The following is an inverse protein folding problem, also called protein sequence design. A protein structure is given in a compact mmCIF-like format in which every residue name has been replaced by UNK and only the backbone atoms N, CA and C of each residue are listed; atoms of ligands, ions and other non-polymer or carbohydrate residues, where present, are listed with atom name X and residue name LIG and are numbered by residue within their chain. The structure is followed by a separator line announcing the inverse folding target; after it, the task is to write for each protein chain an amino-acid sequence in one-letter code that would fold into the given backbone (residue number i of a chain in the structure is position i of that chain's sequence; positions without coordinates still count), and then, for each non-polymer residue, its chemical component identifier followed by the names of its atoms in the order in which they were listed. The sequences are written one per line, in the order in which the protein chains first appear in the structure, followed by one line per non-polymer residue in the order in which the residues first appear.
data_IF_449894365023
#
_entry.id   IF_449894365023
#
_cell.length_a   1.000
_cell.length_b   1.000
_cell.length_c   1.000
_cell.angle_alpha   90.00
_cell.angle_beta   90.00
_cell.angle_gamma   90.00
#
_symmetry.space_group_name_H-M   'P 1'
#
loop_
_entity.id
_entity.type
_entity.pdbx_description
1 polymer ?
#
# COMPACT_ATOMS: atom_id res chain seq x y z
N UNK A 1 -22.45 2.56 -13.12
CA UNK A 1 -22.45 2.25 -11.51
C UNK A 1 -21.31 1.61 -10.98
N UNK A 2 -21.98 0.03 -11.40
CA UNK A 2 -21.07 -1.09 -10.47
C UNK A 2 -20.09 -1.09 -11.60
N UNK A 3 -19.50 -0.56 -12.61
CA UNK A 3 -18.63 -0.38 -13.44
C UNK A 3 -17.35 0.51 -12.57
N UNK A 4 -18.11 1.30 -11.98
CA UNK A 4 -16.91 2.25 -11.40
C UNK A 4 -16.80 1.85 -10.46
N UNK A 5 -17.50 0.96 -9.37
CA UNK A 5 -16.96 0.58 -8.45
C UNK A 5 -16.32 -0.35 -8.31
N UNK A 6 -16.13 -1.49 -9.48
CA UNK A 6 -15.24 -2.48 -9.65
C UNK A 6 -13.93 -1.42 -10.25
N UNK A 7 -14.08 -0.78 -10.89
CA UNK A 7 -12.55 0.35 -10.76
C UNK A 7 -11.66 0.95 -10.03
N UNK A 8 -12.51 1.26 -9.27
CA UNK A 8 -12.12 2.09 -7.83
C UNK A 8 -11.61 1.08 -6.83
N UNK A 9 -12.15 0.10 -6.91
CA UNK A 9 -11.87 -1.18 -6.13
C UNK A 9 -10.70 -2.24 -6.04
N UNK A 10 -10.31 -2.25 -7.65
CA UNK A 10 -9.00 -2.59 -8.47
C UNK A 10 -8.11 -1.72 -8.20
N UNK A 11 -8.37 -0.29 -8.13
CA UNK A 11 -7.16 0.61 -8.13
C UNK A 11 -7.30 0.83 -6.64
N UNK A 12 -7.92 0.73 -5.80
CA UNK A 12 -7.68 1.33 -4.46
C UNK A 12 -7.01 -0.24 -3.77
N UNK A 13 -7.16 -1.11 -4.10
CA UNK A 13 -6.31 -2.52 -3.73
C UNK A 13 -4.92 -2.66 -3.91
N UNK A 14 -4.53 -1.94 -5.04
CA UNK A 14 -2.97 -2.14 -5.41
C UNK A 14 -2.56 -0.73 -4.19
N UNK A 15 -2.98 0.17 -3.73
CA UNK A 15 -2.22 0.74 -3.02
C UNK A 15 -3.01 0.63 -1.12
N UNK A 16 -3.78 -0.23 -1.33
CA UNK A 16 -4.99 0.23 -0.07
C UNK A 16 -3.48 -0.25 1.43
N UNK A 17 -3.00 -1.47 1.11
CA UNK A 17 -2.27 -1.97 2.23
C UNK A 17 -1.48 -0.16 2.99
N UNK A 18 -0.75 0.33 1.63
CA UNK A 18 -0.06 1.52 1.82
C UNK A 18 -0.79 2.51 2.81
N UNK A 19 -2.58 2.01 1.68
CA UNK A 19 -3.04 3.54 2.94
C UNK A 19 -3.03 3.17 4.13
N UNK A 20 -3.43 2.30 4.00
CA UNK A 20 -3.84 1.75 6.31
C UNK A 20 -2.65 2.04 6.37
N UNK A 21 -1.66 1.97 6.46
CA UNK A 21 -0.04 2.26 7.16
C UNK A 21 -0.15 3.64 7.51
N UNK A 22 -0.63 4.44 6.25
CA UNK A 22 -0.50 5.88 6.03
C UNK A 22 -1.54 6.41 7.30
N UNK A 23 -2.63 5.80 7.31
CA UNK A 23 -3.80 6.15 8.28
C UNK A 23 -3.14 5.40 9.60
N UNK A 24 -3.13 4.67 10.02
CA UNK A 24 -2.41 4.09 11.04
C UNK A 24 -0.94 4.94 11.47
N UNK A 25 -0.57 5.34 10.84
CA UNK A 25 0.98 6.14 11.54
C UNK A 25 0.82 7.32 10.46
N UNK A 26 -0.12 8.58 10.47
CA UNK A 26 0.29 9.48 9.70
C UNK A 26 0.64 10.71 9.35
N UNK A 27 2.84 10.34 10.10
CA UNK A 27 3.59 10.65 9.89
C UNK A 27 4.23 10.19 8.84
N UNK A 28 3.73 9.17 7.78
CA UNK A 28 3.82 9.02 6.57
C UNK A 28 2.92 9.54 5.64
N UNK A 29 2.25 10.51 5.77
CA UNK A 29 1.28 10.75 4.87
C UNK A 29 2.50 11.72 4.05
N UNK A 30 1.99 11.56 2.22
CA UNK A 30 2.88 12.27 1.37
C UNK A 30 4.53 11.85 1.37
N UNK A 31 4.46 10.69 1.83
CA UNK A 31 6.04 9.96 1.81
C UNK A 31 5.73 8.51 1.25
N UNK A 32 6.61 8.55 0.19
CA UNK A 32 6.87 7.22 -0.65
C UNK A 32 6.94 6.40 0.62
N UNK A 33 6.17 5.23 0.69
CA UNK A 33 5.87 4.15 1.13
C UNK A 33 6.15 2.98 0.54
N UNK A 34 6.39 1.79 1.33
CA UNK A 34 5.78 0.64 -0.01
C UNK A 34 5.71 -0.53 1.69
N UNK A 35 5.05 -1.64 1.29
CA UNK A 35 5.15 -2.69 2.14
C UNK A 35 5.98 -3.97 1.83
N UNK A 36 6.19 -4.14 2.72
CA UNK A 36 7.31 -6.11 2.33
C UNK A 36 7.55 -6.23 3.83
N UNK A 37 7.65 -7.96 3.61
CA UNK A 37 8.22 -8.60 4.75
C UNK A 37 9.83 -7.95 4.73
N UNK A 38 10.12 -8.00 6.39
CA UNK A 38 11.03 -7.74 6.65
C UNK A 38 12.38 -8.79 6.21
N UNK A 39 14.03 -8.10 5.78
CA UNK A 39 14.33 -8.92 5.13
C UNK A 39 15.78 -8.61 5.01
N UNK A 40 16.91 -8.81 5.98
CA UNK A 40 18.02 -8.04 6.59
C UNK A 40 19.22 -7.86 5.34
N UNK A 41 18.88 -8.52 3.85
CA UNK A 41 19.41 -8.79 2.83
C UNK A 41 18.23 -6.96 1.33
N UNK A 42 17.40 -7.04 2.68
CA UNK A 42 16.54 -5.96 1.14
C UNK A 42 16.31 -6.73 0.31
N UNK A 43 15.92 -8.12 0.23
CA UNK A 43 15.43 -8.75 -0.75
C UNK A 43 14.17 -8.88 -1.18
N UNK A 44 13.44 -8.81 -0.17
CA UNK A 44 12.20 -8.85 -0.31
C UNK A 44 11.21 -8.54 -1.50
N UNK A 45 10.48 -9.18 -1.93
CA UNK A 45 9.93 -8.52 -3.03
C UNK A 45 8.83 -7.39 -2.50
N UNK A 46 8.20 -5.90 -2.94
CA UNK A 46 6.85 -5.57 -2.21
C UNK A 46 5.62 -5.82 -2.79
N UNK A 47 4.88 -5.53 -1.98
CA UNK A 47 3.70 -6.53 -1.62
C UNK A 47 2.51 -5.00 -2.30
N UNK A 48 2.68 -3.58 -1.77
CA UNK A 48 2.31 -2.49 -2.53
C UNK A 48 2.93 -1.49 -2.29
N UNK A 49 2.84 -0.45 -3.13
CA UNK A 49 4.03 0.79 -2.74
C UNK A 49 2.79 1.74 -2.92
N UNK A 50 2.91 3.12 -2.65
CA UNK A 50 1.80 3.75 -2.05
C UNK A 50 1.99 4.87 -3.45
N UNK A 51 1.06 5.98 -3.87
CA UNK A 51 1.62 6.41 -4.88
C UNK A 51 2.67 7.56 -5.32
N UNK A 52 3.01 7.87 -4.09
CA UNK A 52 4.50 8.60 -3.96
C UNK A 52 5.61 8.09 -4.71
N UNK A 53 5.69 6.77 -3.84
CA UNK A 53 6.70 5.65 -4.45
C UNK A 53 6.48 5.06 -6.02
N UNK A 54 5.29 5.25 -6.10
CA UNK A 54 5.36 5.18 -7.71
C UNK A 54 5.47 5.71 -8.38
N UNK A 55 6.00 7.17 -8.47
CA UNK A 55 6.33 8.25 -8.83
C UNK A 55 7.50 8.01 -9.49
N UNK A 56 8.33 7.21 -8.70
CA UNK A 56 9.68 6.97 -8.80
C UNK A 56 9.92 5.73 -9.14
N UNK A 57 8.96 5.38 -9.94
CA UNK A 57 8.82 3.89 -10.73
C UNK A 57 8.57 2.24 -9.98
N UNK A 58 8.42 2.79 -8.78
CA UNK A 58 8.78 1.82 -7.61
C UNK A 58 7.07 0.97 -8.36
N UNK A 59 7.02 -0.48 -8.04
CA UNK A 59 5.54 -1.17 -8.57
C UNK A 59 5.67 -2.60 -7.74
N UNK A 60 4.52 -3.08 -7.32
CA UNK A 60 4.58 -4.51 -6.81
C UNK A 60 5.30 -5.33 -7.65
N UNK A 61 5.69 -6.55 -6.67
CA UNK A 61 6.65 -7.38 -6.80
C UNK A 61 8.20 -7.04 -7.33
N UNK A 62 8.17 -5.63 -7.27
CA UNK A 62 9.95 -5.08 -7.42
C UNK A 62 10.48 -5.59 -6.34
N UNK A 63 12.06 -5.65 -6.53
CA UNK A 63 12.49 -6.20 -4.93
C UNK A 63 13.03 -4.86 -4.30
N UNK A 64 12.89 -5.09 -2.84
CA UNK A 64 13.12 -3.65 -2.07
C UNK A 64 14.31 -2.81 -2.48
N UNK A 65 15.34 -3.92 -2.26
CA UNK A 65 16.86 -3.28 -2.88
C UNK A 65 16.50 -2.67 -4.15
N UNK A 66 16.02 -2.86 -5.25
CA UNK A 66 15.53 -1.97 -6.44
C UNK A 66 15.23 -0.81 -6.34
N UNK A 67 14.28 -0.83 -5.62
CA UNK A 67 13.07 0.19 -4.98
C UNK A 67 14.20 1.00 -4.50
N UNK A 68 14.94 1.15 -3.54
CA UNK A 68 16.10 1.70 -2.46
C UNK A 68 16.71 2.61 -3.59
N UNK A 69 17.26 1.97 -5.09
CA UNK A 69 17.97 2.17 -5.67
C UNK A 69 17.13 3.67 -6.20
N UNK A 70 16.13 3.79 -6.54
CA UNK A 70 15.42 4.50 -7.25
C UNK A 70 15.07 5.40 -6.36
N UNK A 71 14.46 5.24 -5.14
CA UNK A 71 13.95 5.95 -4.06
C UNK A 71 15.18 6.17 -3.09
N UNK A 72 16.16 6.78 -2.52
CA UNK A 72 17.11 6.45 -1.65
C UNK A 72 16.26 6.90 -0.07
N UNK A 73 15.04 7.38 0.07
CA UNK A 73 14.49 7.86 1.14
C UNK A 73 12.94 7.34 1.57
N UNK A 74 13.05 6.35 0.44
CA UNK A 74 12.01 5.28 0.79
C UNK A 74 11.51 4.76 2.26
N UNK A 75 10.05 4.93 2.53
CA UNK A 75 10.16 3.98 3.56
C UNK A 75 9.81 2.88 3.57
N UNK A 76 9.81 1.87 4.31
CA UNK A 76 9.50 0.54 3.67
C UNK A 76 8.68 0.08 5.34
N UNK A 77 7.40 -0.77 5.33
CA UNK A 77 7.17 -1.17 6.82
C UNK A 77 6.93 -2.78 6.67
N UNK A 78 6.73 -3.50 7.22
CA UNK A 78 5.94 -4.65 7.75
C UNK A 78 4.43 -4.76 7.25
N UNK A 79 4.49 -5.95 6.45
CA UNK A 79 2.58 -5.76 6.46
C UNK A 79 1.66 -5.60 7.84
N UNK A 80 0.87 -5.59 7.94
CA UNK A 80 0.32 -5.53 9.23
C UNK A 80 -1.68 -5.86 8.75
N UNK A 81 -1.63 -7.44 8.50
CA UNK A 81 -3.10 -7.53 7.64
C UNK A 81 -4.22 -7.61 9.01
N UNK A 82 -3.74 -7.62 10.34
CA UNK A 82 -4.91 -7.54 11.29
C UNK A 82 -5.45 -5.92 11.21
N UNK A 83 -4.57 -5.05 10.28
CA UNK A 83 -5.27 -3.76 10.35
C UNK A 83 -5.76 -3.57 9.16
N UNK A 84 -5.25 -4.43 8.18
CA UNK A 84 -5.78 -4.18 6.67
C UNK A 84 -6.98 -5.05 6.83
N UNK A 85 -7.26 -5.83 7.34
CA UNK A 85 -8.67 -6.64 7.62
C UNK A 85 -10.36 -5.57 8.27
N UNK A 86 -9.23 -5.05 9.15
CA UNK A 86 -9.91 -4.21 9.98
C UNK A 86 -10.63 -3.17 8.88
N UNK A 87 -9.76 -2.34 8.59
CA UNK A 87 -10.23 -1.58 7.75
C UNK A 87 -11.25 -1.69 6.42
N UNK A 88 -10.66 -3.02 5.83
CA UNK A 88 -11.54 -3.16 5.21
C UNK A 88 -13.08 -3.56 5.43
N UNK A 89 -13.28 -4.37 6.73
CA UNK A 89 -14.06 -4.47 6.95
C UNK A 89 -15.15 -3.27 7.40
N UNK A 90 -14.51 -2.24 7.60
CA UNK A 90 -15.24 -1.14 7.85
C UNK A 90 -15.31 -0.40 6.31
N UNK A 91 -14.86 -1.02 5.62
CA UNK A 91 -14.84 -0.04 4.23
C UNK A 91 -16.47 -0.93 3.55
N UNK A 92 -16.61 -2.01 3.48
CA UNK A 92 -17.51 -3.31 3.34
C UNK A 92 -18.60 -3.03 3.86
N UNK A 93 -19.00 -2.42 4.94
CA UNK A 93 -20.17 -2.14 5.90
C UNK A 93 -20.12 -0.63 5.38
N UNK A 94 -19.64 0.43 5.44
CA UNK A 94 -19.88 1.80 4.58
C UNK A 94 -20.66 1.52 3.34
N UNK A 95 -19.43 0.38 2.11
CA UNK A 95 -20.22 0.88 0.91
C UNK A 95 -21.90 -0.32 1.07
N UNK A 96 -22.35 -1.31 2.05
CA UNK A 96 -23.32 -1.85 2.42
C UNK A 96 -24.37 -0.94 2.60
N UNK A 97 -24.20 -0.09 3.46
CA UNK A 97 -24.67 0.63 4.07
C UNK A 97 -25.36 2.21 2.92
N UNK A 98 -24.66 2.38 1.78
CA UNK A 98 -24.54 3.36 1.00
C UNK A 98 -25.05 2.43 0.21
N UNK A 99 -25.67 1.83 -0.24
CA UNK A 99 -25.79 0.85 -1.56
C UNK A 99 -27.36 0.57 -1.25
#
# INVERSE_FOLDING_TARGET
MQTNYRIIFHIDLNCFFAACEVLNNPSLKGKPVVVCHKDPLKHSIILTASYEARRYGIYTTMLLNEALVLCPGLTYVEPHYDLYIKYAKNLFEYLIYKS
#
